data_IF_163829519370
#
_entry.id   IF_163829519370
#
_cell.length_a   1.000
_cell.length_b   1.000
_cell.length_c   1.000
_cell.angle_alpha   90.00
_cell.angle_beta   90.00
_cell.angle_gamma   90.00
#
_symmetry.space_group_name_H-M   'P 1'
#
loop_
_entity.id
_entity.type
_entity.pdbx_description
1 polymer ?
#
# COMPACT_ATOMS: atom_id res chain seq x y z
N UNK A 1 20.34 5.29 -4.16
CA UNK A 1 19.39 3.98 -3.97
C UNK A 1 18.01 5.08 -3.54
N UNK A 2 17.35 5.78 -4.39
CA UNK A 2 16.33 6.34 -3.49
C UNK A 2 14.61 5.59 -2.98
N UNK A 3 14.84 5.42 -2.02
CA UNK A 3 13.40 4.79 -1.42
C UNK A 3 12.10 5.04 -2.30
N UNK A 4 11.12 4.46 -3.08
CA UNK A 4 10.45 4.82 -4.19
C UNK A 4 9.03 4.77 -3.37
N UNK A 5 9.44 5.08 -2.13
CA UNK A 5 8.05 4.65 -1.40
C UNK A 5 7.84 5.98 -0.31
N UNK A 6 7.67 6.86 -0.79
CA UNK A 6 7.11 8.51 0.33
C UNK A 6 5.86 8.16 1.15
N UNK A 7 6.26 8.01 2.25
CA UNK A 7 4.98 8.45 3.21
C UNK A 7 4.93 9.13 3.90
N UNK A 8 3.65 9.92 3.66
CA UNK A 8 3.18 11.08 4.38
C UNK A 8 2.29 11.24 5.39
N UNK A 9 3.10 11.26 6.28
CA UNK A 9 2.71 10.67 7.50
C UNK A 9 1.49 11.77 8.36
N UNK A 10 1.11 12.95 7.69
CA UNK A 10 -0.19 13.52 8.29
C UNK A 10 -1.51 13.00 7.43
N UNK A 11 -1.09 12.88 5.89
CA UNK A 11 -2.29 12.34 5.64
C UNK A 11 -2.61 10.81 5.60
N UNK A 12 -1.68 10.30 6.00
CA UNK A 12 -1.18 8.32 6.69
C UNK A 12 -1.22 7.94 4.61
N UNK A 13 -1.02 8.47 3.82
CA UNK A 13 -1.23 7.81 2.76
C UNK A 13 0.48 7.30 2.05
N UNK A 14 0.67 6.13 1.07
CA UNK A 14 2.06 6.54 0.50
C UNK A 14 2.24 6.72 -1.12
N UNK A 15 2.97 7.38 -1.83
CA UNK A 15 2.99 7.31 -2.98
C UNK A 15 4.23 6.39 -3.24
N UNK A 16 3.09 5.25 -4.18
CA UNK A 16 4.40 4.29 -4.59
C UNK A 16 3.73 3.82 -5.93
N UNK A 17 5.63 3.92 -6.83
CA UNK A 17 4.98 3.82 -8.34
C UNK A 17 4.37 2.27 -8.75
N UNK A 18 3.71 1.60 -9.29
CA UNK A 18 3.35 0.65 -9.76
C UNK A 18 4.41 -0.05 -10.46
N UNK A 19 4.91 0.51 -10.96
CA UNK A 19 6.40 0.22 -11.60
C UNK A 19 7.63 -0.48 -11.13
N UNK A 20 8.04 0.51 -9.79
CA UNK A 20 8.43 0.55 -8.58
C UNK A 20 8.24 -1.15 -8.22
N UNK A 21 6.90 -1.20 -7.41
CA UNK A 21 6.36 -2.53 -6.85
C UNK A 21 6.45 -3.55 -8.30
N UNK A 22 6.62 -3.70 -9.01
CA UNK A 22 6.84 -4.36 -10.29
C UNK A 22 7.97 -5.07 -10.38
N UNK A 23 8.85 -3.82 -10.14
CA UNK A 23 10.36 -4.51 -10.12
C UNK A 23 10.73 -4.57 -8.89
N UNK A 24 10.79 -4.56 -7.48
CA UNK A 24 10.70 -5.14 -6.34
C UNK A 24 10.08 -6.36 -6.07
N UNK A 25 9.01 -6.31 -6.58
CA UNK A 25 8.37 -8.15 -6.45
C UNK A 25 8.33 -9.27 -7.50
N UNK A 26 9.47 -8.41 -8.41
CA UNK A 26 9.84 -9.27 -9.93
C UNK A 26 8.67 -9.62 -10.29
N UNK A 27 7.20 -8.65 -10.41
CA UNK A 27 6.25 -9.43 -10.78
C UNK A 27 5.55 -8.20 -12.56
N UNK A 28 4.84 -8.55 -12.89
CA UNK A 28 4.22 -7.99 -14.16
C UNK A 28 3.28 -6.87 -13.23
N UNK A 29 3.57 -5.69 -14.17
CA UNK A 29 2.56 -4.63 -13.59
C UNK A 29 1.31 -4.85 -13.62
N UNK A 30 0.54 -6.17 -14.49
CA UNK A 30 -0.57 -6.62 -14.43
C UNK A 30 -0.72 -7.06 -13.71
N UNK A 31 -0.01 -7.93 -12.74
CA UNK A 31 -0.27 -8.78 -11.44
C UNK A 31 -0.18 -7.78 -10.29
N UNK A 32 0.90 -6.80 -10.52
CA UNK A 32 0.62 -6.06 -9.34
C UNK A 32 -0.70 -4.92 -9.35
N UNK A 33 -1.39 -4.64 -10.61
CA UNK A 33 -2.96 -4.02 -10.76
C UNK A 33 -3.81 -5.26 -9.92
N UNK A 34 -3.54 -6.29 -10.46
CA UNK A 34 -4.93 -7.31 -10.16
C UNK A 34 -4.69 -7.20 -8.22
N UNK A 35 -3.48 -7.35 -7.75
CA UNK A 35 -3.41 -7.56 -6.34
C UNK A 35 -3.85 -6.35 -5.46
N UNK A 36 -3.34 -5.01 -5.82
CA UNK A 36 -3.89 -4.18 -5.15
C UNK A 36 -5.47 -3.96 -5.45
N UNK A 37 -6.21 -3.88 -6.77
CA UNK A 37 -7.72 -4.33 -6.73
C UNK A 37 -8.29 -5.30 -5.61
N UNK A 38 -7.45 -6.34 -5.31
CA UNK A 38 -7.77 -7.71 -4.70
C UNK A 38 -7.38 -7.15 -3.07
N UNK A 39 -6.77 -6.15 -2.87
CA UNK A 39 -6.03 -5.88 -1.53
C UNK A 39 -7.24 -4.52 -1.23
N UNK A 40 -7.56 -3.44 -1.97
CA UNK A 40 -8.92 -2.43 -2.18
C UNK A 40 -10.21 -3.50 -1.47
N UNK A 41 -10.39 -4.23 -2.26
CA UNK A 41 -11.59 -4.94 -2.48
C UNK A 41 -12.16 -5.37 -1.02
N UNK A 42 -10.48 -5.58 0.03
CA UNK A 42 -10.80 -6.10 1.23
C UNK A 42 -10.36 -5.24 2.24
N UNK A 43 -11.14 -3.90 1.73
CA UNK A 43 -10.56 -2.64 2.60
C UNK A 43 -9.27 -2.56 3.20
N UNK A 44 -8.02 -3.29 2.41
CA UNK A 44 -6.66 -2.73 3.04
C UNK A 44 -5.87 -2.06 2.60
N UNK A 45 -6.67 -1.36 1.62
CA UNK A 45 -5.88 0.35 0.72
C UNK A 45 -7.11 0.60 0.60
N UNK A 46 -7.22 1.87 0.12
CA UNK A 46 -7.93 2.84 -0.89
C UNK A 46 -6.35 3.62 -2.22
N UNK A 47 -7.25 3.11 -3.41
CA UNK A 47 -6.50 3.91 -4.51
C UNK A 47 -6.94 5.53 -4.79
N UNK A 48 -5.95 5.82 -4.81
CA UNK A 48 -6.60 7.37 -5.27
C UNK A 48 -6.17 7.80 -6.05
N UNK A 49 -6.53 8.02 -7.62
CA UNK A 49 -6.48 8.21 -9.05
C UNK A 49 -6.00 9.27 -9.35
N UNK A 50 -4.82 9.89 -9.60
CA UNK A 50 -4.70 10.92 -9.77
C UNK A 50 -4.38 11.54 -11.19
N UNK A 51 -4.65 12.70 -11.53
CA UNK A 51 -4.69 13.41 -12.72
C UNK A 51 -3.77 14.10 -13.00
N UNK A 52 -3.02 14.60 -13.92
CA UNK A 52 -2.22 15.86 -14.40
C UNK A 52 -3.95 16.97 -14.85
N UNK A 53 -3.09 18.12 -14.35
CA UNK A 53 -3.92 19.67 -14.97
C UNK A 53 -4.65 19.11 -16.56
N UNK A 54 -4.26 18.72 -17.10
CA UNK A 54 -4.19 17.89 -18.65
C UNK A 54 -5.19 16.89 -18.96
N UNK A 55 -5.92 16.30 -17.48
CA UNK A 55 -6.51 14.78 -17.66
C UNK A 55 -5.95 13.93 -17.71
N UNK A 56 -4.88 13.78 -17.83
CA UNK A 56 -4.20 12.59 -18.23
C UNK A 56 -4.25 12.14 -17.33
N UNK A 57 -4.54 10.51 -16.71
CA UNK A 57 -4.38 9.95 -15.61
C UNK A 57 -2.24 9.83 -15.50
N UNK A 58 -1.84 10.27 -14.21
CA UNK A 58 -0.68 9.94 -13.42
C UNK A 58 -1.05 8.62 -12.60
N UNK A 59 0.04 8.79 -12.11
CA UNK A 59 0.92 7.34 -10.93
C UNK A 59 -0.32 7.67 -9.80
N UNK A 60 -1.11 6.18 -9.51
CA UNK A 60 -2.39 6.40 -8.82
C UNK A 60 -1.41 6.39 -6.66
N UNK A 61 -2.00 6.97 -6.16
CA UNK A 61 -1.47 6.94 -4.58
C UNK A 61 -2.45 6.13 -3.82
N UNK A 62 -1.61 5.57 -2.97
CA UNK A 62 -2.21 4.20 -2.21
C UNK A 62 -2.28 4.62 -0.43
N UNK A 63 -3.29 4.58 0.20
CA UNK A 63 -3.28 4.92 1.72
C UNK A 63 -3.76 3.36 2.15
N UNK A 64 -3.35 3.17 2.72
CA UNK A 64 -3.52 2.09 3.66
C UNK A 64 -4.58 2.14 4.75
N UNK A 65 -5.71 1.49 4.65
CA UNK A 65 -6.89 1.26 5.45
C UNK A 65 -6.98 0.75 6.71
N UNK A 66 -5.97 0.08 7.29
CA UNK A 66 -5.96 -0.69 8.42
C UNK A 66 -5.32 0.53 9.92
N UNK A 67 -6.45 1.66 9.57
CA UNK A 67 -6.33 2.49 10.95
C UNK A 67 -7.62 2.74 10.90
N UNK A 68 -8.71 2.30 10.86
CA UNK A 68 -10.12 2.05 11.52
C UNK A 68 -10.61 0.39 12.15
N UNK A 69 -9.62 -0.38 11.70
CA UNK A 69 -9.82 -1.11 13.30
C UNK A 69 -8.93 -0.53 14.70
N UNK A 70 -9.77 -0.46 15.29
CA UNK A 70 -9.40 -0.84 16.80
C UNK A 70 -8.79 -1.76 17.03
N UNK A 71 -7.50 -2.15 16.53
CA UNK A 71 -6.75 -2.96 16.53
C UNK A 71 -5.87 -2.75 18.40
N UNK A 72 -7.27 -2.94 18.99
CA UNK A 72 -6.58 -3.61 20.85
C UNK A 72 -5.15 -3.85 20.87
N UNK A 73 -3.82 -2.74 21.39
CA UNK A 73 -2.27 -2.71 21.54
C UNK A 73 -2.31 -3.97 21.44
N UNK A 74 -3.03 -4.93 22.20
CA UNK A 74 -2.65 -6.45 22.45
C UNK A 74 -2.66 -6.95 20.99
N UNK A 75 -3.46 -6.87 20.02
CA UNK A 75 -3.71 -8.08 18.66
C UNK A 75 -2.38 -7.54 17.88
N UNK A 76 -1.94 -6.34 18.09
CA UNK A 76 -0.68 -5.40 17.21
C UNK A 76 0.68 -6.35 17.98
N UNK A 77 0.49 -6.41 19.21
CA UNK A 77 1.55 -7.27 19.70
C UNK A 77 1.88 -9.06 19.62
N UNK A 78 0.32 -9.33 19.68
CA UNK A 78 0.07 -10.98 19.27
C UNK A 78 0.91 -11.26 18.00
N UNK A 79 0.49 -10.26 17.03
CA UNK A 79 0.71 -10.41 15.46
C UNK A 79 2.51 -10.55 15.26
N UNK A 80 3.12 -9.28 16.32
CA UNK A 80 4.21 -8.89 16.07
C UNK A 80 5.14 -10.36 16.57
N UNK A 81 4.28 -11.10 17.92
CA UNK A 81 5.14 -11.88 18.52
C UNK A 81 4.96 -13.48 17.83
N UNK A 82 3.73 -13.65 17.01
CA UNK A 82 3.45 -14.60 16.45
C UNK A 82 4.66 -14.66 14.72
N UNK A 83 5.40 -13.85 14.56
CA UNK A 83 6.29 -12.97 13.73
C UNK A 83 7.70 -13.37 14.44
N UNK A 84 7.75 -13.64 15.18
CA UNK A 84 8.83 -13.71 16.02
C UNK A 84 9.36 -15.19 16.63
N UNK A 85 8.08 -16.24 16.17
CA UNK A 85 8.62 -17.67 16.57
C UNK A 85 8.15 -18.70 15.68
N UNK A 86 8.14 -17.88 14.53
CA UNK A 86 8.73 -18.23 13.03
C UNK A 86 9.96 -18.59 12.64
N UNK A 87 10.89 -18.38 13.40
CA UNK A 87 12.67 -18.60 13.05
C UNK A 87 12.82 -19.77 13.46
#
# INVERSE_FOLDING_TARGET
>A
MDLLCYYDSEKKNSTISRTGIARDTAMSVSNVERALKTLAQKDIIRIHNNYADNGRQVENSYEVAFLNYDMDEDKLRDAELALRFKS
#
